data_IF_270670162912
#
_entry.id   IF_270670162912
#
_cell.length_a   1.000
_cell.length_b   1.000
_cell.length_c   1.000
_cell.angle_alpha   90.00
_cell.angle_beta   90.00
_cell.angle_gamma   90.00
#
_symmetry.space_group_name_H-M   'P 1'
#
loop_
_entity.id
_entity.type
_entity.pdbx_description
1 polymer ?
#
# COMPACT_ATOMS: atom_id res chain seq x y z
N UNK A 1 1.92 -24.31 4.89
CA UNK A 1 1.37 -23.02 5.27
C UNK A 1 0.53 -22.19 4.61
N UNK A 2 -0.23 -21.52 5.30
CA UNK A 2 -1.43 -20.54 4.43
C UNK A 2 -1.07 -18.91 5.12
N UNK A 3 -0.94 -18.03 4.13
CA UNK A 3 -0.98 -16.62 4.55
C UNK A 3 -2.14 -16.06 3.74
N UNK A 4 -3.05 -16.15 4.02
CA UNK A 4 -4.11 -15.21 3.20
C UNK A 4 -4.56 -13.77 3.16
N UNK A 5 -4.75 -13.11 2.12
CA UNK A 5 -5.60 -11.53 1.85
C UNK A 5 -6.19 -12.24 0.53
N UNK A 6 -7.27 -10.36 1.20
CA UNK A 6 -8.25 -10.51 0.02
C UNK A 6 -7.81 -10.37 -1.75
N UNK A 7 -8.13 -10.88 -2.54
CA UNK A 7 -8.08 -10.28 -3.93
C UNK A 7 -7.59 -9.02 -3.95
N UNK A 8 -6.12 -9.22 -5.12
CA UNK A 8 -6.64 -7.25 -5.70
C UNK A 8 -5.92 -6.59 -3.98
N UNK A 9 -5.89 -6.98 -3.03
CA UNK A 9 -5.46 -5.65 -1.94
C UNK A 9 -4.28 -5.48 -1.57
N UNK A 10 -3.44 -5.27 -0.99
CA UNK A 10 -2.63 -5.32 -0.59
C UNK A 10 -2.81 -6.05 0.60
N UNK A 11 -1.71 -7.09 1.72
CA UNK A 11 -1.66 -7.75 3.00
C UNK A 11 -1.92 -6.79 4.01
N UNK A 12 -1.96 -7.40 5.26
CA UNK A 12 -1.72 -6.78 6.39
C UNK A 12 -0.39 -6.54 6.39
N UNK A 13 0.61 -5.14 6.95
CA UNK A 13 2.20 -5.47 6.59
C UNK A 13 2.70 -6.78 7.55
N UNK A 14 2.28 -6.75 8.43
CA UNK A 14 3.10 -7.81 9.40
C UNK A 14 2.88 -9.17 8.95
N UNK A 15 2.07 -9.55 8.25
CA UNK A 15 1.58 -10.78 7.21
C UNK A 15 2.84 -11.37 6.45
N UNK A 16 3.50 -9.97 5.96
CA UNK A 16 4.36 -10.04 4.83
C UNK A 16 5.52 -10.59 5.45
N UNK A 17 6.05 -9.86 6.47
CA UNK A 17 6.98 -10.49 7.42
C UNK A 17 7.05 -11.69 8.42
N UNK A 18 5.91 -12.19 8.97
CA UNK A 18 6.13 -13.67 9.13
C UNK A 18 6.09 -14.56 7.90
N UNK A 19 5.31 -14.26 7.02
CA UNK A 19 5.72 -15.21 5.75
C UNK A 19 7.34 -15.15 5.19
N UNK A 20 7.67 -14.75 5.68
CA UNK A 20 9.28 -14.16 4.79
C UNK A 20 9.98 -14.85 5.45
N UNK A 21 9.96 -15.04 7.10
CA UNK A 21 10.49 -15.76 8.27
C UNK A 21 10.23 -16.77 8.10
N UNK A 22 8.88 -17.43 7.66
CA UNK A 22 8.86 -18.86 7.78
C UNK A 22 9.42 -19.48 6.21
N UNK A 23 9.66 -18.71 5.13
CA UNK A 23 9.97 -18.88 4.08
C UNK A 23 11.91 -19.40 4.18
N UNK A 24 12.45 -18.49 4.76
CA UNK A 24 13.58 -18.07 5.49
C UNK A 24 14.01 -19.71 6.07
N UNK A 25 13.25 -19.75 7.18
CA UNK A 25 13.09 -20.71 7.91
C UNK A 25 13.21 -22.26 7.27
N UNK A 26 12.29 -22.36 5.54
CA UNK A 26 11.99 -23.73 5.41
C UNK A 26 13.46 -23.68 4.10
N UNK A 27 13.76 -22.56 3.58
CA UNK A 27 15.10 -22.53 2.72
C UNK A 27 16.40 -23.05 3.35
N UNK A 28 16.88 -22.84 4.70
CA UNK A 28 17.80 -22.97 5.82
C UNK A 28 17.80 -24.22 6.03
N UNK A 29 17.22 -25.19 6.02
CA UNK A 29 16.57 -26.69 6.54
C UNK A 29 17.68 -26.96 5.87
N UNK A 30 18.00 -27.43 4.20
CA UNK A 30 18.54 -27.77 3.53
C UNK A 30 18.63 -27.42 1.61
N UNK A 31 19.71 -27.30 1.38
CA UNK A 31 19.87 -26.22 0.19
C UNK A 31 19.14 -26.25 -0.76
N UNK A 32 18.51 -27.88 -0.96
CA UNK A 32 17.96 -28.48 -2.16
C UNK A 32 16.59 -28.36 -1.81
N UNK A 33 15.83 -27.15 -0.61
CA UNK A 33 14.78 -27.10 0.08
C UNK A 33 14.03 -26.02 -1.24
N UNK A 34 12.62 -26.42 -1.77
CA UNK A 34 12.67 -25.31 -2.93
C UNK A 34 10.70 -24.61 -1.76
N UNK A 35 10.72 -23.20 -2.13
CA UNK A 35 9.15 -23.00 -2.05
C UNK A 35 8.76 -22.29 -3.16
N UNK A 36 7.60 -23.21 -3.06
CA UNK A 36 6.38 -22.75 -4.27
C UNK A 36 5.07 -21.76 -3.30
N UNK A 37 5.20 -20.41 -4.50
CA UNK A 37 4.42 -19.78 -3.70
C UNK A 37 3.22 -19.59 -5.00
N UNK A 38 1.61 -19.60 -4.43
CA UNK A 38 0.57 -19.44 -5.45
C UNK A 38 -0.73 -18.62 -4.94
N UNK A 39 -1.23 -18.27 -5.87
CA UNK A 39 -2.39 -17.62 -5.49
C UNK A 39 -3.61 -18.01 -6.49
N UNK A 40 -4.64 -17.20 -6.72
CA UNK A 40 -5.34 -17.97 -7.96
C UNK A 40 -4.81 -17.24 -9.23
N UNK A 41 -4.02 -16.39 -9.80
CA UNK A 41 -3.27 -16.16 -10.94
C UNK A 41 -1.66 -16.02 -11.03
N UNK A 42 -1.08 -16.29 -10.38
CA UNK A 42 0.58 -16.09 -9.07
C UNK A 42 0.95 -14.65 -10.07
N UNK A 43 0.07 -13.77 -10.15
CA UNK A 43 0.18 -12.63 -10.70
C UNK A 43 0.44 -11.20 -9.05
N UNK A 44 -0.30 -10.79 -8.99
CA UNK A 44 0.02 -9.19 -7.74
C UNK A 44 0.06 -9.89 -6.79
N UNK A 45 -0.01 -10.87 -5.88
CA UNK A 45 -0.76 -11.13 -4.65
C UNK A 45 0.94 -11.97 -4.71
N UNK A 46 1.04 -13.39 -5.39
CA UNK A 46 2.14 -14.23 -5.22
C UNK A 46 3.82 -13.08 -5.60
N UNK A 47 3.40 -11.97 -6.57
CA UNK A 47 4.37 -11.04 -6.79
C UNK A 47 4.90 -10.21 -5.69
N UNK A 48 3.94 -9.86 -5.23
CA UNK A 48 4.16 -8.87 -3.70
C UNK A 48 5.21 -9.66 -2.42
N UNK A 49 4.97 -11.18 -1.94
CA UNK A 49 5.25 -11.92 -1.60
C UNK A 49 6.70 -12.28 -1.89
N UNK A 50 6.74 -12.35 -3.05
CA UNK A 50 8.11 -12.89 -3.69
C UNK A 50 9.25 -11.77 -3.59
N UNK A 51 8.55 -9.98 -4.06
CA UNK A 51 9.08 -9.28 -3.96
C UNK A 51 9.53 -8.98 -2.20
N UNK A 52 8.48 -8.93 -1.91
CA UNK A 52 9.09 -9.13 -0.15
C UNK A 52 10.35 -9.93 0.64
N UNK A 53 10.18 -11.03 -0.02
CA UNK A 53 11.35 -12.21 0.00
C UNK A 53 12.64 -11.73 -0.25
N UNK A 54 12.89 -11.75 -1.72
CA UNK A 54 14.19 -10.96 -2.44
C UNK A 54 14.44 -10.09 -1.97
N UNK A 55 13.79 -8.85 -1.03
CA UNK A 55 14.34 -7.54 -0.26
C UNK A 55 14.67 -8.73 0.95
N UNK A 56 13.77 -9.39 1.66
CA UNK A 56 14.07 -9.82 3.16
C UNK A 56 15.41 -10.70 3.02
N UNK A 57 15.64 -11.67 2.05
CA UNK A 57 17.15 -12.13 1.90
C UNK A 57 17.99 -11.40 1.86
N UNK A 58 17.74 -10.12 1.56
CA UNK A 58 19.30 -8.90 1.02
C UNK A 58 19.88 -8.59 0.03
N UNK A 59 18.95 -10.04 -0.79
CA UNK A 59 19.84 -10.00 -2.41
C UNK A 59 19.36 -9.09 -3.20
N UNK A 60 18.33 -8.14 -3.10
CA UNK A 60 17.60 -7.03 -3.67
C UNK A 60 18.05 -5.58 -3.14
N UNK A 61 18.17 -4.58 -3.94
CA UNK A 61 19.08 -3.25 -2.83
C UNK A 61 17.64 -2.58 -2.38
N UNK A 62 16.67 -2.59 -3.34
CA UNK A 62 15.51 -1.48 -3.29
C UNK A 62 14.13 -2.30 -3.02
N UNK A 63 12.93 -2.19 -3.29
CA UNK A 63 11.54 -2.01 -3.74
C UNK A 63 11.96 -2.24 -5.26
N UNK A 64 12.08 -1.04 -6.01
CA UNK A 64 12.14 -0.87 -7.27
C UNK A 64 12.89 -1.90 -8.40
N UNK A 65 13.44 -2.71 -7.49
CA UNK A 65 14.79 -3.44 -8.32
C UNK A 65 14.39 -4.97 -7.80
N UNK A 66 13.17 -4.85 -6.73
CA UNK A 66 12.32 -6.50 -6.82
C UNK A 66 11.21 -6.63 -7.26
N UNK A 67 10.78 -5.28 -7.57
CA UNK A 67 9.57 -5.11 -8.53
C UNK A 67 9.98 -5.73 -10.26
N UNK A 68 11.12 -4.71 -10.44
CA UNK A 68 11.52 -4.97 -11.75
C UNK A 68 11.90 -6.77 -12.16
N UNK A 69 12.59 -7.24 -11.32
CA UNK A 69 13.49 -8.40 -11.61
C UNK A 69 11.95 -9.22 -11.79
N UNK A 70 11.40 -9.40 -10.85
CA UNK A 70 10.09 -10.27 -10.61
C UNK A 70 8.99 -10.14 -11.72
N UNK A 71 8.86 -8.79 -12.66
CA UNK A 71 8.01 -8.31 -14.01
C UNK A 71 8.53 -9.31 -15.27
N UNK A 72 10.30 -9.02 -14.83
CA UNK A 72 10.97 -9.66 -16.26
C UNK A 72 10.98 -11.24 -16.07
N UNK A 73 11.31 -12.00 -15.19
CA UNK A 73 11.23 -13.25 -14.57
C UNK A 73 10.60 -13.92 -15.24
N UNK A 74 8.83 -13.27 -14.92
CA UNK A 74 7.40 -13.81 -14.33
C UNK A 74 6.69 -13.41 -15.90
N UNK A 75 7.10 -12.36 -16.60
CA UNK A 75 6.39 -12.06 -17.27
C UNK A 75 6.99 -11.49 -18.67
N UNK A 76 6.43 -11.91 -19.84
CA UNK A 76 7.67 -11.42 -21.32
C UNK A 76 6.61 -9.71 -21.55
N UNK A 77 5.47 -10.13 -21.70
CA UNK A 77 4.99 -8.43 -21.80
C UNK A 77 3.74 -8.21 -20.48
N UNK A 78 4.12 -7.12 -19.74
CA UNK A 78 2.90 -6.57 -19.24
C UNK A 78 3.25 -7.28 -18.06
N UNK A 79 2.29 -6.88 -16.76
CA UNK A 79 2.30 -7.91 -15.67
C UNK A 79 2.71 -7.39 -14.86
N UNK A 80 3.23 -8.41 -13.44
CA UNK A 80 3.78 -8.29 -12.46
C UNK A 80 2.71 -7.70 -11.60
N UNK A 81 3.56 -6.78 -10.46
CA UNK A 81 2.50 -6.48 -8.95
C UNK A 81 2.34 -5.05 -9.88
N UNK A 82 1.04 -4.67 -10.11
CA UNK A 82 0.57 -3.98 -11.03
C UNK A 82 -0.70 -2.89 -9.55
N UNK A 83 -1.07 -3.44 -9.01
CA UNK A 83 -2.00 -2.66 -7.89
C UNK A 83 -1.06 -1.96 -7.54
N UNK A 84 -1.57 -0.77 -7.25
CA UNK A 84 -0.58 0.23 -6.67
C UNK A 84 -0.24 0.75 -5.29
N UNK A 85 -1.43 0.26 -4.53
CA UNK A 85 -1.08 -0.61 -3.20
C UNK A 85 -0.50 -1.54 -2.95
N UNK A 86 -0.59 -2.58 -3.86
CA UNK A 86 0.20 -3.73 -3.74
C UNK A 86 1.78 -3.26 -3.37
N UNK A 87 2.07 -2.57 -4.43
CA UNK A 87 3.43 -1.73 -5.06
C UNK A 87 3.57 -1.10 -3.63
N UNK A 88 3.03 -0.04 -3.25
CA UNK A 88 2.50 0.68 -2.16
C UNK A 88 3.45 0.17 -0.78
N UNK A 89 3.08 -1.15 -0.50
CA UNK A 89 2.83 -2.34 0.57
C UNK A 89 4.33 -3.06 0.13
N UNK A 90 4.99 -2.83 -0.74
CA UNK A 90 6.27 -3.54 -1.14
C UNK A 90 7.53 -2.78 -0.34
N UNK A 91 7.15 -0.93 -1.08
CA UNK A 91 7.78 -0.63 -0.75
C UNK A 91 8.17 0.11 0.93
N UNK A 92 7.10 -0.16 1.72
CA UNK A 92 6.72 0.13 3.29
C UNK A 92 7.45 -1.28 3.78
N UNK A 93 7.19 -1.93 3.56
CA UNK A 93 8.16 -3.43 3.73
C UNK A 93 9.72 -3.08 4.07
N UNK A 94 10.32 -2.58 2.07
CA UNK A 94 11.63 -2.63 2.18
C UNK A 94 12.26 -1.36 3.30
N UNK A 95 11.30 -0.04 3.41
CA UNK A 95 11.06 1.05 4.78
C UNK A 95 11.65 0.55 6.12
N UNK A 96 10.84 -0.25 6.22
CA UNK A 96 10.60 -0.98 7.53
C UNK A 96 12.34 -1.74 7.84
N UNK A 97 12.31 -2.87 6.80
CA UNK A 97 13.84 -3.33 6.57
C UNK A 97 14.84 -2.61 7.51
N UNK A 98 14.73 -1.38 6.10
CA UNK A 98 16.41 -0.19 6.25
C UNK A 98 15.62 0.29 8.30
N UNK A 99 15.02 0.10 8.50
CA UNK A 99 15.08 1.03 10.04
C UNK A 99 14.38 2.05 9.75
N UNK A 100 13.41 2.59 8.49
CA UNK A 100 12.91 3.58 8.37
C UNK A 100 11.81 3.90 9.06
N UNK A 101 11.29 2.59 9.20
CA UNK A 101 9.80 2.91 9.84
C UNK A 101 10.28 2.28 11.38
N UNK A 102 9.99 2.47 12.78
CA UNK A 102 10.01 1.11 13.44
C UNK A 102 8.63 1.03 14.00
N UNK A 103 7.66 1.75 14.07
CA UNK A 103 6.54 1.72 14.55
C UNK A 103 5.40 2.60 14.09
N UNK A 104 3.94 2.04 14.08
CA UNK A 104 2.87 3.02 14.08
C UNK A 104 3.07 4.74 14.29
N UNK A 105 1.85 5.13 13.17
CA UNK A 105 1.71 6.79 13.99
C UNK A 105 0.77 6.44 14.18
N UNK A 106 -0.53 7.30 15.85
CA UNK A 106 -2.02 7.36 16.05
C UNK A 106 -2.00 8.89 15.31
N UNK A 107 -3.07 8.88 14.39
CA UNK A 107 -3.63 9.89 13.85
C UNK A 107 -4.81 10.37 13.39
N UNK A 108 -4.73 11.45 13.36
CA UNK A 108 -6.51 11.65 13.36
C UNK A 108 -6.65 12.33 12.14
N UNK A 109 -7.33 11.90 11.36
CA UNK A 109 -7.68 12.34 9.92
C UNK A 109 -8.88 13.47 10.37
N UNK A 110 -8.71 14.93 9.38
CA UNK A 110 -9.31 16.42 9.30
C UNK A 110 -10.01 16.30 8.38
N UNK A 111 -9.71 16.04 7.07
CA UNK A 111 -10.21 16.77 5.98
C UNK A 111 -10.07 15.45 5.01
N UNK A 112 -11.19 14.86 3.73
CA UNK A 112 -10.90 14.22 3.06
C UNK A 112 -11.56 15.29 1.73
N UNK A 113 -10.59 15.33 0.65
CA UNK A 113 -10.81 16.04 -0.68
C UNK A 113 -10.32 15.38 -1.85
N UNK A 114 -11.00 15.88 -3.23
CA UNK A 114 -10.15 15.62 -4.55
C UNK A 114 -9.64 17.00 -5.50
N UNK A 115 -8.72 16.51 -5.65
CA UNK A 115 -8.24 17.86 -6.75
C UNK A 115 -9.50 18.10 -7.92
N UNK A 116 -10.09 17.06 -7.95
CA UNK A 116 -11.01 17.19 -9.22
C UNK A 116 -12.30 15.68 -9.41
N UNK A 117 -13.20 15.86 -9.25
CA UNK A 117 -14.39 14.66 -9.63
C UNK A 117 -14.60 13.85 -11.20
N UNK A 118 -14.64 12.85 -10.71
CA UNK A 118 -14.88 12.47 -12.14
C UNK A 118 -16.51 12.63 -12.64
N UNK A 119 -16.78 12.33 -13.94
CA UNK A 119 -17.96 12.93 -14.94
C UNK A 119 -18.23 11.60 -15.20
N UNK A 120 -19.67 12.02 -14.29
CA UNK A 120 -20.86 11.13 -14.40
C UNK A 120 -21.73 12.02 -15.44
N UNK A 121 -23.11 11.81 -14.88
CA UNK A 121 -24.34 12.40 -15.98
C UNK A 121 -24.36 13.74 -15.39
N UNK A 122 -24.39 15.07 -17.10
CA UNK A 122 -24.20 16.09 -16.71
C UNK A 122 -22.70 16.84 -16.00
N UNK A 123 -21.24 16.18 -15.92
CA UNK A 123 -20.34 16.56 -15.73
C UNK A 123 -20.18 16.34 -13.88
N UNK A 124 -21.08 15.88 -13.34
CA UNK A 124 -21.41 15.85 -12.16
C UNK A 124 -20.97 14.52 -11.56
N UNK A 125 -20.97 14.40 -9.69
CA UNK A 125 -20.67 13.24 -9.39
C UNK A 125 -20.81 13.95 -7.66
N UNK A 126 -21.66 12.42 -7.22
CA UNK A 126 -21.92 12.20 -5.40
C UNK A 126 -20.65 11.40 -5.21
N UNK A 127 -19.83 12.00 -4.46
CA UNK A 127 -18.89 11.49 -3.81
C UNK A 127 -19.13 9.88 -2.11
N UNK A 128 -19.10 9.05 -2.61
CA UNK A 128 -19.27 8.40 -1.13
C UNK A 128 -17.25 8.14 -0.72
N UNK A 129 -17.62 8.15 0.15
CA UNK A 129 -16.02 7.77 0.87
C UNK A 129 -15.99 6.90 2.29
N UNK A 130 -15.57 5.89 2.25
CA UNK A 130 -15.33 4.92 3.31
C UNK A 130 -14.46 4.63 3.71
N UNK A 131 -14.14 4.01 4.98
CA UNK A 131 -12.84 3.95 5.38
C UNK A 131 -13.13 2.59 6.57
N UNK A 132 -12.03 1.23 6.05
CA UNK A 132 -12.09 0.45 6.91
C UNK A 132 -10.67 -0.17 7.99
N UNK A 133 -10.98 -0.35 8.86
CA UNK A 133 -9.45 -0.68 9.89
C UNK A 133 -10.24 -2.50 10.03
N UNK A 134 -9.22 -3.43 9.74
CA UNK A 134 -9.60 -4.50 10.16
C UNK A 134 -11.02 -5.04 9.43
N UNK A 135 -11.15 -4.77 8.37
CA UNK A 135 -12.33 -5.08 7.29
C UNK A 135 -13.82 -4.15 7.97
N UNK A 136 -13.49 -4.05 9.09
CA UNK A 136 -14.79 -3.02 9.74
C UNK A 136 -14.99 -1.84 9.04
N UNK A 137 -16.06 -0.86 8.62
CA UNK A 137 -16.14 0.42 8.27
C UNK A 137 -16.01 0.78 9.29
N UNK A 138 -15.12 1.96 9.54
CA UNK A 138 -15.07 3.18 11.01
C UNK A 138 -15.23 4.60 10.44
N UNK A 139 -15.70 4.45 9.20
CA UNK A 139 -15.88 5.61 8.73
C UNK A 139 -17.02 6.27 7.43
N UNK A 140 -18.05 6.70 6.96
CA UNK A 140 -18.29 6.78 6.26
C UNK A 140 -19.37 8.09 5.94
N UNK A 141 -19.22 8.77 4.72
CA UNK A 141 -19.61 10.45 4.57
C UNK A 141 -21.27 9.84 3.55
N UNK A 142 -21.44 8.66 3.21
CA UNK A 142 -22.89 8.05 3.03
C UNK A 142 -24.06 9.04 3.48
N UNK A 143 -24.69 9.89 2.96
CA UNK A 143 -25.82 10.43 3.78
C UNK A 143 -27.12 9.19 3.51
N UNK A 144 -28.00 9.43 4.50
CA UNK A 144 -29.58 8.59 4.59
C UNK A 144 -30.20 8.50 3.26
N UNK A 145 -29.70 9.57 2.42
CA UNK A 145 -30.74 10.12 1.29
C UNK A 145 -29.67 10.33 -0.14
N UNK A 146 -29.55 9.86 -1.33
CA UNK A 146 -28.92 10.37 -2.29
C UNK A 146 -28.51 11.66 -2.80
N UNK A 147 -30.23 12.41 -2.33
CA UNK A 147 -30.44 13.57 -2.75
C UNK A 147 -29.69 14.82 -1.99
N UNK A 148 -29.44 13.93 -0.54
CA UNK A 148 -28.31 15.07 0.56
C UNK A 148 -27.43 14.29 0.55
N UNK A 149 -26.71 13.86 -0.47
CA UNK A 149 -25.01 13.28 -1.04
C UNK A 149 -25.20 14.72 -1.66
N UNK A 150 -23.25 15.30 -0.98
CA UNK A 150 -23.03 16.59 -2.14
C UNK A 150 -22.50 16.14 -3.60
N UNK A 151 -23.27 16.80 -4.10
CA UNK A 151 -23.35 16.89 -5.78
C UNK A 151 -22.05 17.87 -5.82
N UNK A 152 -21.18 17.51 -6.56
CA UNK A 152 -19.67 17.91 -7.01
C UNK A 152 -20.32 18.23 -8.72
N UNK A 153 -20.48 19.43 -9.16
CA UNK A 153 -19.67 19.71 -10.90
C UNK A 153 -18.47 20.00 -10.87
N UNK A 154 -17.88 19.29 -11.80
CA UNK A 154 -16.66 19.87 -12.38
C UNK A 154 -16.24 19.55 -13.72
N UNK A 155 -15.95 20.38 -14.48
CA UNK A 155 -15.52 20.12 -15.76
C UNK A 155 -13.83 20.19 -15.93
N UNK A 156 -13.11 20.42 -14.93
CA UNK A 156 -11.99 20.08 -15.12
C UNK A 156 -11.04 21.28 -15.24
N UNK A 157 -11.63 22.72 -15.06
CA UNK A 157 -11.27 23.73 -15.93
C UNK A 157 -10.45 24.72 -14.44
N UNK A 158 -11.31 24.40 -13.64
CA UNK A 158 -10.82 24.74 -11.96
C UNK A 158 -9.93 24.08 -11.16
N UNK A 159 -9.02 25.09 -10.43
CA UNK A 159 -8.07 24.43 -9.66
C UNK A 159 -8.73 24.11 -8.12
N UNK A 160 -10.15 24.61 -8.00
CA UNK A 160 -10.57 24.45 -6.96
C UNK A 160 -10.60 22.89 -6.41
N UNK A 161 -10.00 22.33 -4.33
CA UNK A 161 -10.24 21.22 -3.98
C UNK A 161 -12.24 21.01 -3.87
N UNK A 162 -12.35 20.17 -4.19
CA UNK A 162 -13.35 19.73 -3.66
C UNK A 162 -13.67 18.84 -2.20
N UNK A 163 -14.42 19.35 -1.46
CA UNK A 163 -14.50 18.62 0.59
C UNK A 163 -15.71 17.14 0.06
N UNK A 164 -14.96 16.05 0.68
CA UNK A 164 -15.97 14.92 -0.02
C UNK A 164 -16.14 15.21 1.49
N UNK A 165 -15.15 15.46 2.93
CA UNK A 165 -15.81 15.14 4.21
C UNK A 165 -14.67 16.35 4.85
N UNK A 166 -15.42 16.24 6.26
CA UNK A 166 -14.58 17.20 7.29
C UNK A 166 -15.21 16.04 8.37
N UNK A 167 -14.24 15.99 9.19
CA UNK A 167 -14.19 14.43 10.03
C UNK A 167 -14.94 15.27 11.51
N UNK A 168 -15.77 15.24 12.21
CA UNK A 168 -16.46 15.67 13.17
C UNK A 168 -17.45 14.43 13.71
N UNK A 169 -17.54 13.50 14.64
CA UNK A 169 -16.97 13.57 15.70
C UNK A 169 -15.20 13.06 14.96
N UNK A 170 -13.95 13.07 16.15
CA UNK A 170 -12.78 12.66 15.53
C UNK A 170 -13.00 11.39 16.00
N UNK A 171 -11.84 10.83 14.82
CA UNK A 171 -11.54 9.46 14.72
C UNK A 171 -10.26 9.52 14.56
N UNK A 172 -9.32 8.65 15.12
CA UNK A 172 -8.10 8.03 15.54
C UNK A 172 -7.75 6.90 14.87
N UNK A 173 -7.44 6.49 13.86
CA UNK A 173 -6.03 5.25 12.81
C UNK A 173 -4.85 5.36 13.65
N UNK A 174 -4.80 3.75 13.28
CA UNK A 174 -3.46 3.41 13.61
C UNK A 174 -3.42 1.71 12.35
N UNK A 175 -2.32 1.58 12.39
CA UNK A 175 -1.76 0.81 11.24
C UNK A 175 -2.54 1.05 9.93
N UNK A 176 -2.71 -0.37 9.10
CA UNK A 176 -3.33 -0.71 7.63
C UNK A 176 -4.68 -0.06 8.10
N UNK A 177 -4.79 0.94 6.93
CA UNK A 177 -5.90 1.62 6.67
C UNK A 177 -6.11 1.46 5.23
N UNK A 178 -7.83 0.72 5.08
CA UNK A 178 -8.12 0.69 3.64
C UNK A 178 -9.28 1.83 3.21
N UNK A 179 -9.14 2.56 1.75
CA UNK A 179 -10.09 3.91 1.97
C UNK A 179 -10.83 3.27 0.03
N UNK A 180 -12.16 3.11 0.17
CA UNK A 180 -13.14 3.34 -0.92
C UNK A 180 -13.56 4.53 -1.14
N UNK A 181 -13.72 4.95 -2.45
CA UNK A 181 -14.38 6.11 -3.06
C UNK A 181 -16.13 5.24 -4.16
N UNK A 182 -16.50 6.13 -4.23
CA UNK A 182 -17.92 5.40 -4.87
C UNK A 182 -18.41 7.11 -5.75
N UNK A 183 -19.39 6.36 -6.66
CA UNK A 183 -20.41 7.64 -6.91
C UNK A 183 -21.69 7.00 -6.71
N UNK A 184 -22.16 7.68 -6.14
CA UNK A 184 -24.20 7.47 -5.42
C UNK A 184 -24.54 7.75 -6.96
N UNK A 185 -24.64 6.65 -7.47
CA UNK A 185 -25.86 6.34 -9.54
C UNK A 185 -27.16 6.44 -8.69
N UNK A 186 -28.52 6.54 -9.56
CA UNK A 186 -29.27 7.03 -9.36
C UNK A 186 -29.80 5.05 -9.03
N UNK A 187 -29.54 4.03 -10.02
CA UNK A 187 -29.66 3.25 -9.78
C UNK A 187 -28.55 2.20 -8.67
N UNK A 188 -27.73 1.99 -8.69
CA UNK A 188 -26.42 1.74 -8.15
C UNK A 188 -25.36 2.97 -7.98
N UNK A 189 -24.23 2.01 -6.91
CA UNK A 189 -23.14 2.84 -6.45
C UNK A 189 -22.17 2.47 -7.40
N UNK A 190 -21.53 3.32 -7.65
CA UNK A 190 -20.21 2.70 -9.03
C UNK A 190 -18.62 2.97 -8.35
N UNK A 191 -18.20 1.57 -8.33
CA UNK A 191 -16.80 1.66 -7.18
C UNK A 191 -16.33 2.84 -8.60
N UNK A 192 -15.17 3.80 -7.99
CA UNK A 192 -14.58 4.60 -8.59
C UNK A 192 -13.43 4.23 -8.44
N UNK A 193 -12.65 4.08 -7.39
CA UNK A 193 -11.15 3.73 -6.90
C UNK A 193 -11.46 3.27 -5.37
N UNK A 194 -9.72 2.74 -4.63
CA UNK A 194 -9.81 2.45 -3.46
C UNK A 194 -8.15 2.53 -3.43
N UNK A 195 -7.83 2.60 -1.99
CA UNK A 195 -6.21 2.62 -1.58
C UNK A 195 -6.00 2.28 -0.54
N UNK A 196 -4.96 1.49 -0.06
CA UNK A 196 -4.46 1.13 1.46
C UNK A 196 -3.30 2.28 1.26
N UNK A 197 -3.02 2.45 3.00
CA UNK A 197 -1.87 2.97 3.62
C UNK A 197 -1.64 2.62 4.92
N UNK A 198 -0.50 2.74 5.36
CA UNK A 198 -0.44 2.59 6.89
C UNK A 198 -0.12 3.57 7.43
N UNK A 199 -0.37 4.01 8.56
CA UNK A 199 -0.39 5.09 9.59
C UNK A 199 1.32 5.23 10.02
N UNK A 200 1.80 4.12 9.90
CA UNK A 200 3.60 4.83 10.26
C UNK A 200 4.09 5.09 9.20
N UNK A 201 3.53 5.55 7.65
CA UNK A 201 4.28 5.92 6.60
C UNK A 201 3.61 7.50 6.50
N UNK A 202 2.97 8.25 7.12
CA UNK A 202 2.38 9.32 6.88
C UNK A 202 3.07 10.67 6.84
N UNK A 203 3.50 11.42 5.47
CA UNK A 203 4.87 12.27 5.65
C UNK A 203 4.55 13.17 6.69
N UNK A 204 5.86 13.92 6.80
CA UNK A 204 6.25 14.86 8.00
C UNK A 204 5.27 16.10 8.06
N UNK A 205 4.44 16.14 6.70
CA UNK A 205 3.99 17.39 6.51
C UNK A 205 2.58 17.08 6.87
N UNK A 206 1.89 15.65 7.36
CA UNK A 206 0.70 15.13 7.51
C UNK A 206 -0.68 14.90 6.10
N UNK A 207 0.24 15.19 5.10
CA UNK A 207 -0.90 15.11 3.78
C UNK A 207 -0.32 13.90 2.63
N UNK A 208 -1.64 13.42 2.95
CA UNK A 208 -1.82 12.25 1.67
C UNK A 208 -1.77 12.34 0.39
N UNK A 209 -0.92 12.69 -0.56
CA UNK A 209 -1.64 13.48 -1.80
C UNK A 209 -2.00 11.76 -2.66
N UNK A 210 -2.23 10.92 -3.12
CA UNK A 210 -2.56 10.11 -4.14
C UNK A 210 -3.56 10.39 -5.76
N UNK A 211 -2.63 10.21 -6.15
CA UNK A 211 -3.13 11.41 -7.78
C UNK A 211 -3.76 9.79 -8.14
N UNK A 212 -4.48 10.02 -9.76
CA UNK A 212 -5.11 8.50 -10.33
C UNK A 212 -4.22 7.87 -10.37
N UNK A 213 -2.77 7.40 -10.72
CA UNK A 213 -2.16 6.21 -11.09
C UNK A 213 -2.05 5.60 -9.56
N UNK A 214 -1.98 6.73 -8.54
CA UNK A 214 -1.17 5.62 -7.32
C UNK A 214 -2.92 5.21 -6.38
N UNK A 215 -3.83 4.96 -7.39
CA UNK A 215 -4.99 4.57 -6.64
C UNK A 215 -5.48 3.05 -7.23
N UNK A 216 -6.04 2.16 -6.63
CA UNK A 216 -6.54 0.70 -6.93
C UNK A 216 -7.61 1.07 -7.78
N UNK A 217 -8.43 -0.03 -8.59
CA UNK A 217 -7.59 -0.57 -9.09
C UNK A 217 -6.76 0.14 -10.56
N UNK A 218 -5.31 -0.47 -10.59
CA UNK A 218 -4.41 0.42 -11.72
C UNK A 218 -5.45 0.68 -12.86
N UNK A 219 -6.54 0.08 -13.23
CA UNK A 219 -7.29 0.30 -14.79
C UNK A 219 -7.66 1.71 -14.48
N UNK A 220 -7.87 2.24 -13.08
CA UNK A 220 -8.38 3.73 -13.04
C UNK A 220 -7.73 4.59 -13.90
N UNK A 221 -6.10 4.37 -13.60
CA UNK A 221 -5.58 5.81 -14.47
C UNK A 221 -5.32 5.57 -15.51
N UNK A 222 -6.19 4.77 -16.60
CA UNK A 222 -6.95 4.92 -17.74
C UNK A 222 -8.69 5.06 -18.17
N UNK A 223 -9.34 5.35 -16.86
CA UNK A 223 -10.30 6.02 -16.94
C UNK A 223 -10.77 7.36 -17.76
N UNK A 224 -10.92 7.57 -19.05
CA UNK A 224 -11.28 8.95 -19.16
C UNK A 224 -12.74 9.72 -18.75
N UNK A 225 -13.15 9.40 -17.80
CA UNK A 225 -14.09 9.88 -16.63
C UNK A 225 -13.18 10.40 -15.38
N UNK A 226 -12.18 10.69 -15.38
CA UNK A 226 -11.72 11.18 -14.43
C UNK A 226 -10.42 11.88 -15.22
N UNK A 227 -10.26 12.75 -14.50
CA UNK A 227 -8.84 14.17 -15.35
C UNK A 227 -7.96 13.55 -14.51
N UNK A 228 -7.27 13.68 -15.53
CA UNK A 228 -5.55 13.14 -14.95
C UNK A 228 -4.77 13.84 -13.57
N UNK A 229 -5.94 14.74 -13.96
CA UNK A 229 -5.33 15.99 -12.50
C UNK A 229 -5.80 15.72 -11.02
N UNK A 230 -6.51 14.19 -11.27
CA UNK A 230 -7.25 13.93 -10.00
C UNK A 230 -6.49 13.48 -8.97
N UNK A 231 -6.72 13.70 -7.71
CA UNK A 231 -5.87 13.47 -6.41
C UNK A 231 -6.77 13.37 -5.52
N UNK A 232 -6.80 12.60 -5.07
CA UNK A 232 -7.26 12.09 -3.50
C UNK A 232 -6.28 12.40 -2.79
N UNK A 233 -7.10 13.76 -1.37
CA UNK A 233 -5.87 14.15 -0.46
C UNK A 233 -6.49 13.94 0.65
N UNK A 234 -5.98 13.31 2.01
CA UNK A 234 -6.08 13.32 3.07
C UNK A 234 -5.19 14.20 4.15
N UNK A 235 -5.44 15.04 5.19
CA UNK A 235 -5.06 15.87 5.25
C UNK A 235 -5.21 15.28 6.99
N UNK A 236 -3.91 15.15 8.40
CA UNK A 236 -3.92 14.46 9.17
C UNK A 236 -3.37 15.71 10.33
N UNK A 237 -3.84 14.91 11.47
CA UNK A 237 -3.79 15.46 12.70
C UNK A 237 -2.99 14.72 13.44
N UNK A 238 -1.27 15.18 14.53
CA UNK A 238 -1.32 14.04 15.54
C UNK A 238 -1.29 14.76 16.58
N UNK A 239 -1.75 13.29 17.62
CA UNK A 239 -1.63 13.90 19.20
C UNK A 239 -0.74 14.10 19.75
N UNK A 240 0.80 13.87 19.03
CA UNK A 240 1.70 13.82 19.49
C UNK A 240 3.29 14.21 18.69
N UNK A 241 4.24 14.37 19.26
CA UNK A 241 5.61 14.41 18.30
C UNK A 241 6.18 13.46 17.60
N UNK A 242 5.69 12.14 18.47
CA UNK A 242 6.56 11.17 18.37
C UNK A 242 6.86 10.37 16.78
N UNK A 243 7.62 10.41 16.06
CA UNK A 243 7.92 10.02 14.98
C UNK A 243 7.73 8.60 14.64
N UNK A 244 7.66 7.86 13.34
CA UNK A 244 7.93 6.65 12.42
C UNK A 244 8.91 5.97 13.36
N UNK A 245 9.65 6.75 13.15
CA UNK A 245 11.69 6.24 13.29
C UNK A 245 11.72 5.62 14.60
N UNK A 246 11.12 5.87 15.86
CA UNK A 246 11.05 5.82 17.19
C UNK A 246 10.64 3.88 17.05
N UNK A 247 11.26 3.89 18.23
CA UNK A 247 10.38 2.15 18.80
C UNK A 247 9.67 2.61 20.06
N UNK A 248 8.64 1.51 20.10
CA UNK A 248 7.39 1.73 21.14
C UNK A 248 7.89 2.11 22.53
N UNK A 249 8.69 1.37 23.08
CA UNK A 249 9.35 1.99 24.47
C UNK A 249 9.95 3.31 24.47
N UNK A 250 9.94 4.00 23.06
CA UNK A 250 10.50 5.64 23.16
C UNK A 250 9.69 6.21 23.42
N UNK A 251 8.38 5.91 22.60
CA UNK A 251 6.62 6.89 22.47
C UNK A 251 6.72 7.54 23.88
N UNK A 252 5.90 8.88 23.58
CA UNK A 252 4.84 9.16 24.79
C UNK A 252 3.97 8.31 25.27
N UNK A 253 3.53 9.00 26.20
CA UNK A 253 2.60 8.32 27.41
C UNK A 253 1.18 8.29 26.33
N UNK A 254 0.79 9.24 25.67
CA UNK A 254 0.34 9.71 25.10
C UNK A 254 -0.28 8.43 23.98
N UNK A 255 0.57 8.28 22.85
CA UNK A 255 0.60 7.66 22.17
C UNK A 255 0.55 6.34 22.33
N UNK A 256 1.42 5.95 23.44
CA UNK A 256 0.92 4.55 24.29
C UNK A 256 -0.36 4.17 24.57
N UNK A 257 -0.99 5.49 25.18
CA UNK A 257 -2.31 4.84 25.72
C UNK A 257 -3.36 4.93 24.69
N UNK A 258 -3.08 5.33 23.10
CA UNK A 258 -4.07 5.52 22.28
C UNK A 258 -3.86 4.29 21.76
N UNK A 259 -3.02 3.99 21.25
CA UNK A 259 -2.29 2.44 20.31
C UNK A 259 -2.85 1.72 21.09
N UNK A 260 -3.52 0.59 19.93
CA UNK A 260 -4.78 -0.66 20.80
C UNK A 260 -3.38 -1.68 21.25
N UNK A 261 -3.61 -2.20 21.97
CA UNK A 261 -3.12 -4.08 21.83
C UNK A 261 -2.09 -4.36 21.24
N UNK A 262 -3.23 -4.88 19.96
CA UNK A 262 -2.99 -5.76 19.00
C UNK A 262 -2.10 -5.25 18.18
N UNK A 263 -2.17 -3.66 17.82
CA UNK A 263 -1.10 -2.90 17.10
C UNK A 263 -0.21 -2.83 17.46
N UNK A 264 -0.14 -2.59 18.55
CA UNK A 264 1.46 -2.85 19.45
C UNK A 264 2.35 -3.95 19.01
N UNK A 265 1.56 -5.52 19.59
CA UNK A 265 2.20 -6.56 19.69
C UNK A 265 2.24 -6.85 17.67
N UNK A 266 1.75 -6.40 16.50
CA UNK A 266 2.14 -6.49 15.37
C UNK A 266 3.56 -6.13 15.19
N UNK A 267 3.55 -4.67 15.79
CA UNK A 267 4.86 -3.94 15.54
C UNK A 267 5.98 -4.54 16.16
N UNK A 268 5.87 -5.08 17.36
CA UNK A 268 7.12 -5.99 18.30
C UNK A 268 7.35 -7.72 17.41
N UNK A 269 6.69 -8.08 16.79
CA UNK A 269 6.46 -8.96 16.38
C UNK A 269 7.33 -8.82 14.99
N UNK A 270 6.87 -7.79 14.06
CA UNK A 270 7.45 -7.23 12.59
C UNK A 270 9.14 -6.37 13.13
N UNK A 271 9.56 -6.04 14.20
CA UNK A 271 10.75 -5.65 14.94
C UNK A 271 11.40 -7.02 14.98
N UNK A 272 10.92 -7.70 15.55
CA UNK A 272 11.50 -8.95 16.13
C UNK A 272 11.71 -10.14 15.07
N UNK A 273 11.12 -9.94 13.85
CA UNK A 273 11.54 -10.91 12.62
C UNK A 273 12.70 -10.26 11.85
N UNK A 274 12.70 -8.64 11.48
CA UNK A 274 13.78 -7.58 10.98
C UNK A 274 15.19 -8.23 11.93
N UNK A 275 15.20 -8.01 13.50
CA UNK A 275 16.29 -8.10 14.67
C UNK A 275 16.82 -9.56 14.28
N UNK A 276 16.05 -10.27 14.42
CA UNK A 276 15.99 -11.91 14.56
C UNK A 276 16.52 -12.97 12.96
N UNK A 277 16.83 -11.78 11.86
CA UNK A 277 16.85 -12.13 10.54
C UNK A 277 18.22 -12.61 10.11
N UNK A 278 18.36 -13.99 9.89
CA UNK A 278 19.76 -14.72 10.05
C UNK A 278 20.18 -14.81 8.49
N UNK A 279 20.70 -13.59 7.57
CA UNK A 279 20.93 -13.89 6.36
C UNK A 279 22.49 -14.49 6.14
N UNK A 280 22.10 -15.97 5.88
CA UNK A 280 22.81 -16.59 5.45
C UNK A 280 22.87 -16.05 4.39
N UNK A 281 23.83 -16.48 3.12
CA UNK A 281 24.41 -15.93 1.48
C UNK A 281 23.52 -16.22 0.52
N UNK A 282 22.45 -14.82 0.24
CA UNK A 282 21.22 -14.52 -0.10
C UNK A 282 21.13 -15.27 -1.56
N UNK A 283 22.53 -15.30 -2.18
CA UNK A 283 22.80 -16.01 -3.60
C UNK A 283 22.44 -17.85 -3.24
N UNK A 284 23.04 -18.26 -2.11
CA UNK A 284 23.07 -19.42 -2.31
C UNK A 284 21.18 -19.90 -1.68
N UNK A 285 20.79 -19.43 -0.62
CA UNK A 285 19.42 -19.12 -0.15
C UNK A 285 18.20 -19.11 -1.35
N UNK A 286 18.58 -18.37 -1.96
CA UNK A 286 17.36 -18.03 -3.40
C UNK A 286 18.06 -18.74 -4.32
N UNK A 287 19.14 -19.20 -4.63
CA UNK A 287 19.31 -19.74 -5.98
C UNK A 287 19.45 -21.20 -6.10
N UNK A 288 19.86 -21.82 -4.92
CA UNK A 288 20.99 -23.01 -4.88
C UNK A 288 22.58 -23.11 -4.93
N UNK A 289 22.58 -22.55 -6.31
CA UNK A 289 23.88 -22.03 -7.11
C UNK A 289 23.88 -20.86 -7.74
N UNK A 290 24.97 -20.54 -7.21
CA UNK A 290 25.45 -19.36 -7.48
C UNK A 290 25.12 -18.88 -9.53
N UNK A 291 25.48 -19.56 -10.03
CA UNK A 291 25.57 -19.82 -11.59
C UNK A 291 24.27 -19.49 -12.18
N UNK A 292 23.35 -19.67 -10.83
CA UNK A 292 21.45 -19.67 -11.28
C UNK A 292 21.78 -18.26 -11.17
N UNK A 293 22.03 -17.25 -10.39
CA UNK A 293 21.96 -15.88 -10.13
C UNK A 293 21.93 -14.95 -11.41
N UNK A 294 20.96 -14.50 -11.59
CA UNK A 294 21.16 -13.38 -12.60
C UNK A 294 20.32 -12.33 -12.76
N UNK A 295 20.28 -11.71 -11.14
CA UNK A 295 19.80 -11.00 -10.80
C UNK A 295 20.52 -9.55 -11.65
N UNK A 296 21.69 -9.32 -11.14
CA UNK A 296 22.35 -8.16 -11.57
C UNK A 296 22.71 -8.26 -13.32
N UNK A 297 22.61 -9.06 -13.73
CA UNK A 297 22.14 -9.34 -15.65
C UNK A 297 21.07 -8.38 -15.98
N UNK A 298 20.03 -9.04 -15.16
CA UNK A 298 18.56 -9.01 -15.86
C UNK A 298 18.50 -7.63 -14.99
N UNK A 299 18.57 -6.84 -13.76
CA UNK A 299 18.70 -5.33 -13.62
C UNK A 299 19.75 -4.18 -14.71
N UNK A 300 20.71 -4.66 -15.08
CA UNK A 300 21.52 -3.85 -15.45
C UNK A 300 20.79 -3.85 -17.28
N UNK A 301 19.68 -4.46 -17.59
CA UNK A 301 19.21 -4.71 -19.27
C UNK A 301 18.12 -3.28 -19.08
N UNK A 302 17.50 -2.65 -17.43
CA UNK A 302 16.57 -1.95 -17.23
C UNK A 302 17.24 -0.61 -17.46
N UNK A 303 17.30 0.18 -17.84
CA UNK A 303 17.42 1.81 -18.36
C UNK A 303 16.49 2.70 -17.25
N UNK A 304 17.16 3.18 -16.41
CA UNK A 304 16.90 3.81 -15.81
C UNK A 304 15.96 5.34 -16.22
N UNK A 305 16.38 6.14 -17.23
CA UNK A 305 15.78 6.63 -18.03
C UNK A 305 14.34 6.22 -18.84
N UNK A 306 14.10 5.18 -18.85
CA UNK A 306 12.83 4.66 -20.20
C UNK A 306 11.62 4.16 -18.86
N UNK A 307 12.22 3.84 -17.75
CA UNK A 307 11.12 3.26 -16.72
C UNK A 307 10.39 3.85 -16.09
N UNK A 308 10.83 5.07 -16.08
CA UNK A 308 10.07 6.58 -15.00
C UNK A 308 8.18 6.80 -16.01
N UNK A 309 8.51 6.65 -17.08
CA UNK A 309 7.59 6.91 -18.01
C UNK A 309 6.42 5.47 -17.66
N UNK A 310 6.78 4.49 -18.06
CA UNK A 310 6.18 3.28 -18.06
C UNK A 310 5.59 2.82 -16.48
N UNK A 311 6.21 3.83 -15.39
CA UNK A 311 5.14 3.36 -13.97
C UNK A 311 4.13 4.48 -14.16
N UNK A 312 4.27 5.52 -15.16
CA UNK A 312 3.77 6.86 -15.12
C UNK A 312 2.36 6.50 -16.26
N UNK A 313 2.59 5.57 -17.07
CA UNK A 313 2.13 5.94 -18.14
C UNK A 313 1.39 4.07 -18.84
N UNK A 314 1.47 3.76 -17.65
CA UNK A 314 0.54 2.00 -18.09
C UNK A 314 -0.56 1.91 -16.77
#
# INVERSE_FOLDING_TARGET
>A
MEFPWEDHYPPPIELLFQACKEIEKWLNITPINVVVVNCRAGKGRTGTLICCYMLYSGRLPDANAALRYYKSKRFKEGGGVTQPSQIRYVKYFDDILKGLVKSPLVLRPISIQTRTAPHFKSNASRLIFEMYYNENIIYTNKQPDRDKQVYIHDDWEDNRLHTIAILDPPIYLQGDILCKIYHWGKFKNTNLCRFSFNTGFIPYNKIIVLRKYEVDPYKFSKSTRVSDKFAVIIEFEQLCECKSEMRLQERCEICLKMLGIAEKARWDNILHIVESRNILDPVENLFGLSELDDIDKVLSEFDDSIDCELLANE
#
